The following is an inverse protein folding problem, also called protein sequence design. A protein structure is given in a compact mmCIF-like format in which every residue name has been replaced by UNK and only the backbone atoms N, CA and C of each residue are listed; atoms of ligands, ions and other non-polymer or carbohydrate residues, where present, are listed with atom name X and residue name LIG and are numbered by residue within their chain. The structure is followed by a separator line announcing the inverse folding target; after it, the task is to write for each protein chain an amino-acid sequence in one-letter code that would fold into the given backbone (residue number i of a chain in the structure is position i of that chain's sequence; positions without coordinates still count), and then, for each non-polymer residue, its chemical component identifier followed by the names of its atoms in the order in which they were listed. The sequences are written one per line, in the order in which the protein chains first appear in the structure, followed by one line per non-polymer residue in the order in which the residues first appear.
data_IF_607675249583
#
_entry.id   IF_607675249583
#
_cell.length_a   1.000
_cell.length_b   1.000
_cell.length_c   1.000
_cell.angle_alpha   90.00
_cell.angle_beta   90.00
_cell.angle_gamma   90.00
#
_symmetry.space_group_name_H-M   'P 1'
#
loop_
_entity.id
_entity.type
_entity.pdbx_description
1 polymer ?
#
# COMPACT_ATOMS: atom_id res chain seq x y z
N UNK A 1 15.06 -28.15 -2.58
CA UNK A 1 14.06 -27.64 -1.93
C UNK A 1 14.77 -27.22 -0.71
N UNK A 2 15.32 -27.80 -0.22
CA UNK A 2 15.50 -27.48 1.56
C UNK A 2 15.54 -25.83 1.83
N UNK A 3 16.59 -25.00 1.04
CA UNK A 3 16.65 -24.06 0.92
C UNK A 3 15.41 -22.97 0.82
N UNK A 4 14.59 -23.36 0.01
CA UNK A 4 13.37 -22.91 -0.60
C UNK A 4 12.11 -22.75 1.27
N UNK A 5 12.26 -24.10 1.93
CA UNK A 5 11.70 -23.91 3.09
C UNK A 5 12.27 -23.12 4.31
N UNK A 6 13.46 -22.92 4.35
CA UNK A 6 14.29 -22.72 5.62
C UNK A 6 14.20 -21.14 5.25
N UNK A 7 14.54 -20.70 4.30
CA UNK A 7 15.21 -19.30 3.66
C UNK A 7 14.24 -18.77 2.61
N UNK A 8 14.27 -19.18 1.50
CA UNK A 8 13.76 -18.87 0.33
C UNK A 8 12.11 -18.08 0.55
N UNK A 9 11.11 -19.07 1.02
CA UNK A 9 9.92 -18.25 1.13
C UNK A 9 9.75 -17.26 1.74
N UNK A 10 10.58 -16.61 2.82
CA UNK A 10 10.90 -15.50 3.76
C UNK A 10 11.62 -14.46 2.97
N UNK A 11 12.97 -14.54 2.28
CA UNK A 11 13.58 -13.64 1.55
C UNK A 11 12.42 -13.13 0.42
N UNK A 12 11.53 -14.18 -0.03
CA UNK A 12 10.58 -13.57 -1.06
C UNK A 12 9.78 -12.88 -0.59
N UNK A 13 9.16 -13.26 0.63
CA UNK A 13 7.79 -12.38 1.24
C UNK A 13 8.51 -11.26 1.90
N UNK A 14 9.48 -10.99 2.70
CA UNK A 14 10.66 -9.83 2.92
C UNK A 14 10.83 -8.98 1.77
N UNK A 15 11.01 -9.33 0.42
CA UNK A 15 11.32 -8.04 -0.15
C UNK A 15 10.54 -7.87 -1.02
N UNK A 16 8.92 -8.26 -1.29
CA UNK A 16 8.19 -7.80 -1.54
C UNK A 16 7.08 -7.07 -0.55
N UNK A 17 7.20 -6.92 0.85
CA UNK A 17 6.47 -6.15 1.70
C UNK A 17 7.88 -5.18 2.30
N UNK A 18 9.08 -4.78 1.91
CA UNK A 18 9.85 -4.20 2.20
C UNK A 18 10.20 -3.62 0.99
N UNK A 19 9.61 -3.63 -0.62
CA UNK A 19 9.10 -3.10 -1.59
C UNK A 19 9.09 -1.51 -1.55
N UNK A 20 9.95 -0.29 -1.75
CA UNK A 20 9.89 0.45 -1.87
C UNK A 20 7.82 1.72 -2.78
N UNK A 21 8.11 0.50 -3.59
CA UNK A 21 7.31 1.12 -4.26
C UNK A 21 5.63 0.80 -3.33
N UNK A 22 5.75 -0.63 -2.90
CA UNK A 22 4.81 -0.84 -1.65
C UNK A 22 4.26 0.32 -1.00
N UNK A 23 5.83 0.57 0.06
CA UNK A 23 5.94 1.86 1.36
C UNK A 23 4.95 2.92 0.81
N UNK A 24 5.88 3.56 0.13
CA UNK A 24 5.12 4.67 -0.88
C UNK A 24 3.85 4.62 -1.26
N UNK A 25 3.23 3.41 -1.67
CA UNK A 25 2.07 3.65 -2.26
C UNK A 25 0.79 3.24 -1.17
N UNK A 26 1.28 2.24 -0.11
CA UNK A 26 0.71 2.62 1.01
C UNK A 26 0.67 3.87 1.86
N UNK A 27 1.69 4.70 2.15
CA UNK A 27 2.04 6.14 2.72
C UNK A 27 0.96 7.02 1.96
N UNK A 28 0.63 6.87 0.87
CA UNK A 28 -0.08 8.16 -0.02
C UNK A 28 -1.33 7.54 0.32
N UNK A 29 -1.90 6.47 0.26
CA UNK A 29 -3.28 6.09 0.50
C UNK A 29 -3.71 5.98 1.84
N UNK A 30 -2.66 5.96 2.67
CA UNK A 30 -3.32 5.96 3.98
C UNK A 30 -3.86 7.71 4.42
N UNK A 31 -2.41 8.60 3.76
CA UNK A 31 -2.95 9.69 3.60
C UNK A 31 -4.00 10.47 3.05
N UNK A 32 -4.57 10.09 1.78
CA UNK A 32 -5.77 10.50 1.23
C UNK A 32 -6.86 9.82 1.61
N UNK A 33 -6.30 8.37 2.40
CA UNK A 33 -8.20 8.00 3.31
C UNK A 33 -8.20 9.01 4.51
N UNK A 34 -7.26 9.41 5.11
CA UNK A 34 -7.06 10.00 6.49
C UNK A 34 -8.14 11.30 5.82
N UNK A 35 -7.40 11.76 5.22
CA UNK A 35 -8.16 13.27 4.29
C UNK A 35 -9.54 12.93 4.30
N UNK A 36 -10.32 11.99 3.44
CA UNK A 36 -11.59 11.64 2.88
C UNK A 36 -12.30 11.05 4.59
N UNK A 37 -12.21 10.55 5.29
CA UNK A 37 -12.26 10.36 6.15
C UNK A 37 -12.96 11.26 7.58
N UNK A 38 -11.54 12.53 7.75
CA UNK A 38 -11.88 13.57 8.06
C UNK A 38 -12.81 14.41 7.61
N UNK A 39 -13.13 14.53 5.93
CA UNK A 39 -14.50 15.00 5.13
C UNK A 39 -15.63 14.41 5.86
N UNK A 40 -15.68 13.68 5.86
CA UNK A 40 -17.01 12.36 6.14
C UNK A 40 -17.19 12.98 7.36
N UNK A 41 -16.68 12.77 8.58
CA UNK A 41 -16.88 13.18 9.57
C UNK A 41 -17.08 14.74 10.32
N UNK A 42 -16.56 15.11 9.46
CA UNK A 42 -16.99 16.60 9.69
C UNK A 42 -18.34 16.79 9.40
N UNK A 43 -18.45 16.13 7.78
CA UNK A 43 -20.08 16.67 7.11
C UNK A 43 -21.35 16.19 8.21
N UNK A 44 -20.95 14.48 8.63
CA UNK A 44 -21.10 14.00 9.95
C UNK A 44 -21.99 14.52 11.07
N UNK A 45 -20.57 15.73 11.44
CA UNK A 45 -21.10 16.56 12.48
C UNK A 45 -21.80 17.77 12.25
N UNK A 46 -21.58 18.22 11.35
CA UNK A 46 -22.34 19.57 10.46
C UNK A 46 -23.79 19.00 10.76
N UNK A 47 -24.08 18.27 10.35
CA UNK A 47 -25.06 17.39 10.18
C UNK A 47 -25.88 17.54 11.84
N UNK A 48 -25.38 16.59 11.97
CA UNK A 48 -25.77 16.48 13.87
C UNK A 48 -25.86 17.50 14.36
N UNK A 49 -25.32 18.94 14.32
CA UNK A 49 -25.52 20.56 14.89
C UNK A 49 -26.23 20.74 13.75
N UNK A 50 -26.84 21.05 13.07
CA UNK A 50 -27.94 21.55 12.60
C UNK A 50 -29.28 20.91 12.62
N UNK A 51 -29.02 19.68 12.81
CA UNK A 51 -30.21 19.00 13.03
C UNK A 51 -30.62 19.38 14.68
N UNK A 52 -29.47 19.46 15.42
CA UNK A 52 -29.36 19.78 17.28
C UNK A 52 -30.37 20.93 18.06
N UNK A 53 -29.48 21.84 16.82
CA UNK A 53 -29.30 23.00 17.36
C UNK A 53 -30.35 24.37 16.31
N UNK A 54 -30.83 23.25 15.59
CA UNK A 54 -31.51 24.35 14.32
C UNK A 54 -31.20 25.35 13.82
N UNK A 55 -29.64 25.50 13.28
CA UNK A 55 -28.87 26.45 13.04
C UNK A 55 -28.53 26.20 11.71
N UNK A 56 -27.84 26.95 11.01
CA UNK A 56 -27.38 27.43 9.81
C UNK A 56 -26.01 26.75 9.79
N UNK A 57 -25.35 25.36 9.74
CA UNK A 57 -23.80 25.36 9.44
C UNK A 57 -23.44 24.16 8.62
N UNK A 58 -22.46 24.37 7.98
CA UNK A 58 -22.02 23.53 6.68
C UNK A 58 -20.95 23.35 6.47
N UNK A 59 -20.25 23.00 6.08
CA UNK A 59 -18.64 22.43 5.76
C UNK A 59 -17.57 23.25 5.33
N UNK A 60 -18.17 24.88 5.07
CA UNK A 60 -17.18 25.97 4.77
C UNK A 60 -15.94 26.44 5.79
N UNK A 61 -16.17 25.64 7.19
CA UNK A 61 -14.89 25.67 7.74
C UNK A 61 -14.12 24.48 8.20
N UNK A 62 -14.33 23.46 7.33
CA UNK A 62 -13.66 22.17 7.06
C UNK A 62 -12.52 22.58 6.38
N UNK A 63 -11.08 22.35 7.14
CA UNK A 63 -9.30 21.79 6.36
C UNK A 63 -10.39 21.10 5.34
N UNK A 64 -10.73 20.53 4.77
CA UNK A 64 -10.75 19.42 3.75
C UNK A 64 -12.27 20.19 2.34
N UNK A 65 -12.71 21.50 3.14
CA UNK A 65 -13.59 22.37 2.26
C UNK A 65 -12.67 22.63 0.77
N UNK A 66 -13.87 22.22 -0.25
CA UNK A 66 -13.70 23.05 -1.34
C UNK A 66 -13.13 21.60 -2.26
N UNK A 67 -12.35 20.40 -1.58
CA UNK A 67 -11.53 19.47 -1.99
C UNK A 67 -12.39 17.97 -1.98
N UNK A 68 -11.89 17.88 -3.30
CA UNK A 68 -12.86 16.36 -3.59
C UNK A 68 -11.74 15.34 -3.30
N UNK A 69 -11.85 14.84 -1.93
CA UNK A 69 -11.24 13.76 -0.66
C UNK A 69 -11.56 12.11 -1.33
N UNK A 70 -13.02 12.13 -1.68
CA UNK A 70 -13.15 10.91 -2.05
C UNK A 70 -12.76 10.48 -3.53
N UNK A 71 -12.79 11.07 -4.12
CA UNK A 71 -11.67 10.83 -5.82
C UNK A 71 -10.75 11.08 -5.45
N UNK A 72 -9.86 11.74 -4.57
CA UNK A 72 -8.45 11.52 -4.16
C UNK A 72 -8.14 10.00 -3.86
N UNK A 73 -9.02 10.00 -2.73
CA UNK A 73 -8.52 7.91 -2.08
C UNK A 73 -9.49 7.41 -3.42
N UNK A 74 -10.51 7.31 -4.05
CA UNK A 74 -10.43 6.40 -4.83
C UNK A 74 -9.18 6.58 -6.14
N UNK A 75 -8.66 7.11 -6.05
CA UNK A 75 -7.69 7.39 -7.07
C UNK A 75 -6.15 6.29 -6.87
N UNK A 76 -5.74 6.85 -5.32
CA UNK A 76 -5.26 6.09 -4.50
C UNK A 76 -5.52 4.92 -4.42
N UNK A 77 -6.56 4.81 -4.13
CA UNK A 77 -7.13 3.04 -4.43
C UNK A 77 -6.47 2.15 -5.24
N UNK A 78 -7.23 3.14 -6.10
CA UNK A 78 -6.72 2.54 -7.84
C UNK A 78 -5.37 1.84 -8.01
N UNK A 79 -4.38 2.82 -7.54
CA UNK A 79 -3.02 2.99 -7.99
C UNK A 79 -2.67 1.64 -7.25
N UNK A 80 -2.80 1.79 -5.49
CA UNK A 80 -2.65 0.63 -4.73
C UNK A 80 -3.03 -0.54 -5.39
N UNK A 81 -4.38 -1.07 -5.81
CA UNK A 81 -5.02 -1.94 -6.83
C UNK A 81 -4.79 -2.49 -7.54
N UNK A 82 -3.20 -1.66 -8.44
CA UNK A 82 -2.92 -1.66 -9.40
C UNK A 82 -1.25 -2.35 -9.67
N UNK A 83 -0.69 -2.03 -8.46
CA UNK A 83 0.46 -1.72 -8.34
C UNK A 83 1.21 -3.14 -8.92
N UNK A 84 2.55 -2.91 -9.68
CA UNK A 84 3.21 -3.76 -9.80
C UNK A 84 4.43 -3.72 -9.16
N UNK A 85 5.15 -4.86 -8.79
CA UNK A 85 6.28 -4.67 -7.90
C UNK A 85 7.26 -5.34 -8.45
N UNK A 86 8.50 -4.72 -9.07
CA UNK A 86 9.05 -4.98 -9.76
C UNK A 86 9.89 -6.45 -9.23
N UNK A 87 10.26 -6.93 -7.95
CA UNK A 87 10.66 -8.21 -7.15
C UNK A 87 9.53 -9.49 -8.06
N UNK A 88 8.15 -9.15 -8.22
CA UNK A 88 7.23 -10.24 -8.08
C UNK A 88 7.67 -10.68 -9.50
N UNK A 89 7.59 -9.54 -10.70
CA UNK A 89 7.97 -10.12 -12.07
C UNK A 89 9.31 -10.92 -12.25
N UNK A 90 10.60 -10.79 -11.09
CA UNK A 90 11.52 -11.45 -11.55
C UNK A 90 11.30 -12.64 -10.93
N UNK A 91 10.36 -12.89 -9.28
CA UNK A 91 10.06 -14.33 -9.14
C UNK A 91 9.69 -15.09 -10.15
N UNK A 92 8.08 -14.25 -11.04
CA UNK A 92 7.66 -15.31 -11.69
C UNK A 92 8.51 -16.24 -13.20
N UNK A 93 9.68 -14.63 -13.24
CA UNK A 93 10.46 -15.09 -14.42
C UNK A 93 11.74 -16.74 -13.92
N UNK A 94 11.64 -16.44 -13.09
CA UNK A 94 12.76 -17.34 -11.57
C UNK A 94 12.03 -18.72 -12.08
N UNK A 95 10.18 -18.68 -11.70
CA UNK A 95 9.63 -19.82 -11.31
C UNK A 95 9.44 -20.42 -12.43
N UNK A 96 9.88 -19.91 -14.20
CA UNK A 96 8.96 -20.71 -15.09
C UNK A 96 10.86 -20.99 -15.11
N UNK A 97 11.89 -21.28 -14.63
CA UNK A 97 12.89 -21.63 -14.98
C UNK A 97 12.74 -23.45 -15.01
N UNK A 98 13.67 -24.41 -15.46
CA UNK A 98 14.00 -25.92 -14.76
C UNK A 98 14.53 -25.79 -13.75
N UNK A 99 15.36 -24.65 -13.02
CA UNK A 99 16.01 -25.00 -12.17
C UNK A 99 15.59 -23.62 -11.47
N UNK A 100 14.62 -23.32 -10.80
CA UNK A 100 13.58 -21.89 -10.35
C UNK A 100 14.70 -22.01 -8.85
N UNK A 101 14.83 -22.77 -8.29
CA UNK A 101 15.92 -22.82 -6.70
C UNK A 101 16.79 -22.02 -7.23
N UNK A 102 17.55 -22.30 -7.81
CA UNK A 102 19.05 -21.55 -8.71
C UNK A 102 18.88 -20.33 -9.26
N UNK A 103 17.99 -20.21 -9.86
CA UNK A 103 16.97 -18.36 -10.23
C UNK A 103 16.87 -17.37 -8.94
N UNK A 104 16.24 -18.37 -8.31
CA UNK A 104 15.45 -17.73 -6.62
C UNK A 104 16.86 -17.21 -6.19
N UNK A 105 17.69 -17.83 -6.45
CA UNK A 105 18.95 -17.79 -5.06
C UNK A 105 20.00 -16.73 -5.76
N UNK A 106 19.91 -16.68 -7.08
CA UNK A 106 20.45 -15.43 -7.70
C UNK A 106 20.08 -14.19 -7.66
N UNK A 107 18.53 -14.09 -7.15
CA UNK A 107 17.71 -12.96 -6.91
C UNK A 107 17.54 -12.28 -5.10
N UNK A 108 17.84 -13.56 -4.58
CA UNK A 108 18.22 -13.86 -3.43
C UNK A 108 19.39 -14.57 -2.65
N UNK A 109 20.53 -14.15 -2.85
CA UNK A 109 21.56 -14.45 -1.96
C UNK A 109 21.36 -15.05 -0.60
N UNK A 110 22.02 -15.98 -0.29
CA UNK A 110 22.40 -16.20 1.12
C UNK A 110 23.15 -15.27 1.63
N UNK A 111 23.21 -14.20 2.56
CA UNK A 111 23.93 -13.59 3.14
C UNK A 111 25.02 -14.11 4.20
N UNK A 112 25.01 -15.14 3.92
CA UNK A 112 26.41 -16.00 4.39
C UNK A 112 27.32 -16.38 3.43
N UNK A 113 27.30 -16.55 1.88
CA UNK A 113 28.15 -16.75 0.92
C UNK A 113 28.90 -15.41 0.61
N UNK A 114 28.71 -14.19 1.45
CA UNK A 114 29.87 -13.34 0.58
C UNK A 114 30.66 -12.93 2.22
N UNK A 115 30.51 -13.41 2.82
CA UNK A 115 31.57 -13.46 4.05
C UNK A 115 33.00 -14.60 4.26
N UNK A 116 33.58 -15.28 3.29
CA UNK A 116 33.88 -16.24 2.70
C UNK A 116 35.39 -15.29 1.87
#
# INVERSE_FOLDING_TARGET
MLWLKERGIACVAESVLNSEELDKTVARLVVAARHDGYAQGYAECSHHVVNALKVNWDTSKSATHGVDTGAAFAAMKTEFDNLQLPVMDLVNVALQSEDHVAQLKEIFPDEDEDLV
#
